data_IF_996092318463
#
_entry.id   IF_996092318463
#
_cell.length_a   1.000
_cell.length_b   1.000
_cell.length_c   1.000
_cell.angle_alpha   90.00
_cell.angle_beta   90.00
_cell.angle_gamma   90.00
#
_symmetry.space_group_name_H-M   'P 1'
#
loop_
_entity.id
_entity.type
_entity.pdbx_description
1 polymer ?
#
# COMPACT_ATOMS: atom_id res chain seq x y z
N UNK A 1 -6.54 -44.48 -3.60
CA UNK A 1 -6.00 -43.13 -4.01
C UNK A 1 -6.18 -42.69 -5.33
N UNK A 2 -5.76 -43.60 -6.46
CA UNK A 2 -5.94 -42.83 -8.07
C UNK A 2 -7.72 -42.37 -8.07
N UNK A 3 -8.65 -42.96 -7.29
CA UNK A 3 -9.99 -42.44 -7.83
C UNK A 3 -10.31 -40.50 -7.71
N UNK A 4 -9.59 -40.51 -6.91
CA UNK A 4 -9.61 -39.21 -6.22
C UNK A 4 -9.82 -37.85 -7.51
N UNK A 5 -8.19 -37.74 -8.26
CA UNK A 5 -8.39 -36.62 -9.06
C UNK A 5 -9.66 -36.81 -10.22
N UNK A 6 -9.81 -37.92 -10.47
CA UNK A 6 -10.90 -38.59 -11.58
C UNK A 6 -12.55 -38.16 -10.96
N UNK A 7 -12.64 -38.54 -9.75
CA UNK A 7 -13.58 -37.87 -9.10
C UNK A 7 -13.95 -36.34 -8.93
N UNK A 8 -12.87 -35.52 -8.62
CA UNK A 8 -12.58 -33.94 -9.20
C UNK A 8 -12.78 -33.87 -10.07
N UNK A 9 -12.43 -34.31 -11.77
CA UNK A 9 -12.52 -33.94 -13.13
C UNK A 9 -14.12 -34.40 -13.39
N UNK A 10 -14.84 -35.66 -12.68
CA UNK A 10 -15.91 -35.44 -13.02
C UNK A 10 -17.24 -34.99 -12.43
N UNK A 11 -16.87 -34.24 -11.26
CA UNK A 11 -17.59 -33.43 -10.59
C UNK A 11 -17.76 -32.29 -10.96
N UNK A 12 -16.48 -31.60 -11.44
CA UNK A 12 -16.62 -30.60 -12.07
C UNK A 12 -16.88 -30.23 -13.88
N UNK A 13 -17.09 -31.38 -14.19
CA UNK A 13 -17.89 -31.56 -15.71
C UNK A 13 -19.08 -31.85 -15.59
N UNK A 14 -19.64 -32.32 -14.63
CA UNK A 14 -21.27 -32.92 -14.06
C UNK A 14 -22.25 -31.69 -14.59
N UNK A 15 -22.98 -32.51 -15.10
CA UNK A 15 -24.23 -31.26 -15.62
C UNK A 15 -24.98 -30.88 -14.42
N UNK A 16 -24.39 -31.70 -12.97
CA UNK A 16 -25.73 -30.86 -11.79
C UNK A 16 -25.46 -29.44 -11.60
N UNK A 17 -26.22 -29.34 -10.72
CA UNK A 17 -26.92 -28.06 -10.22
C UNK A 17 -24.83 -27.78 -9.47
N UNK A 18 -24.89 -26.24 -9.47
CA UNK A 18 -23.11 -26.18 -8.66
C UNK A 18 -23.19 -26.73 -7.22
N UNK A 19 -24.55 -26.30 -6.68
CA UNK A 19 -24.46 -26.25 -4.61
C UNK A 19 -23.96 -27.55 -4.24
N UNK A 20 -24.53 -28.75 -5.62
CA UNK A 20 -24.67 -30.43 -5.62
C UNK A 20 -22.51 -30.49 -5.86
N UNK A 21 -22.27 -30.08 -7.13
CA UNK A 21 -20.65 -30.34 -7.34
C UNK A 21 -20.07 -29.88 -6.27
N UNK A 22 -19.82 -28.31 -5.69
CA UNK A 22 -19.54 -28.01 -4.65
C UNK A 22 -19.24 -28.67 -3.20
N UNK A 23 -20.73 -29.24 -2.82
CA UNK A 23 -20.31 -29.68 -1.90
C UNK A 23 -19.69 -31.35 -2.39
N UNK A 24 -19.88 -32.66 -3.14
CA UNK A 24 -19.05 -33.18 -3.31
C UNK A 24 -17.67 -32.84 -3.45
N UNK A 25 -17.07 -32.05 -3.98
CA UNK A 25 -15.83 -31.24 -4.51
C UNK A 25 -15.08 -30.87 -3.13
N UNK A 26 -16.01 -30.19 -2.10
CA UNK A 26 -15.56 -30.51 -0.90
C UNK A 26 -15.13 -31.50 0.00
N UNK A 27 -16.34 -32.50 -0.14
CA UNK A 27 -16.61 -33.87 0.34
C UNK A 27 -14.69 -34.39 0.18
N UNK A 28 -14.71 -34.59 -1.47
CA UNK A 28 -13.46 -34.91 -1.92
C UNK A 28 -12.32 -34.70 -1.37
N UNK A 29 -12.17 -33.11 -0.96
CA UNK A 29 -11.19 -32.63 -0.72
C UNK A 29 -11.16 -32.86 1.02
N UNK A 30 -11.97 -32.96 1.69
CA UNK A 30 -12.00 -33.38 2.71
C UNK A 30 -11.70 -34.78 2.80
N UNK A 31 -11.89 -35.64 2.55
CA UNK A 31 -11.35 -37.43 2.09
C UNK A 31 -10.10 -37.25 1.70
N UNK A 32 -9.58 -36.60 1.15
CA UNK A 32 -7.77 -36.27 0.96
C UNK A 32 -7.15 -35.92 1.98
N UNK A 33 -8.03 -34.80 2.78
CA UNK A 33 -7.64 -33.98 4.25
C UNK A 33 -7.14 -35.12 5.27
N UNK A 34 -8.02 -36.17 5.46
CA UNK A 34 -8.40 -37.52 6.15
C UNK A 34 -7.07 -38.53 5.93
N UNK A 35 -6.98 -38.65 4.28
CA UNK A 35 -5.86 -39.77 4.15
C UNK A 35 -4.12 -38.72 4.36
N UNK A 36 -4.18 -37.70 4.17
CA UNK A 36 -2.94 -36.73 4.48
C UNK A 36 -2.62 -37.16 6.04
N UNK A 37 -3.57 -37.02 7.03
CA UNK A 37 -3.45 -36.91 8.28
C UNK A 37 -3.29 -38.69 8.82
N UNK A 38 -3.87 -39.49 7.63
CA UNK A 38 -3.53 -40.89 8.08
C UNK A 38 -2.05 -41.14 7.74
N UNK A 39 -1.22 -40.48 7.22
CA UNK A 39 -0.52 -40.77 5.88
C UNK A 39 -0.53 -41.86 4.72
N UNK A 40 -2.15 -41.76 4.66
CA UNK A 40 -2.30 -42.90 3.28
C UNK A 40 -2.76 -41.96 2.11
N UNK A 41 -2.35 -40.87 1.97
CA UNK A 41 -2.09 -39.84 0.69
C UNK A 41 -0.52 -39.48 0.17
N UNK A 42 -0.20 -39.81 -0.99
CA UNK A 42 0.99 -39.62 -1.92
C UNK A 42 0.95 -38.57 -2.26
N UNK A 43 2.21 -37.91 -1.95
CA UNK A 43 2.50 -36.30 -2.98
C UNK A 43 2.32 -36.25 -4.53
N UNK A 44 1.59 -37.08 -5.45
CA UNK A 44 1.21 -37.46 -6.45
C UNK A 44 0.14 -37.08 -7.18
N UNK A 45 -0.51 -38.21 -5.86
CA UNK A 45 -2.30 -38.09 -5.95
C UNK A 45 -2.78 -36.75 -5.43
N UNK A 46 -1.90 -35.82 -4.59
CA UNK A 46 -2.48 -34.76 -3.98
C UNK A 46 -2.18 -33.61 -5.27
N UNK A 47 -0.72 -33.59 -5.77
CA UNK A 47 -0.16 -32.78 -7.13
C UNK A 47 -1.72 -32.81 -8.22
N UNK A 48 -1.89 -34.13 -8.48
CA UNK A 48 -2.98 -34.52 -9.64
C UNK A 48 -4.43 -33.77 -9.15
N UNK A 49 -4.61 -33.88 -8.08
CA UNK A 49 -5.79 -32.94 -7.28
C UNK A 49 -5.81 -31.40 -7.53
N UNK A 50 -4.99 -30.95 -7.17
CA UNK A 50 -4.10 -29.35 -7.76
C UNK A 50 -4.75 -29.42 -9.12
N UNK A 51 -4.21 -30.08 -9.88
CA UNK A 51 -4.08 -29.82 -11.36
C UNK A 51 -5.66 -29.97 -11.80
N UNK A 52 -6.22 -30.72 -11.45
CA UNK A 52 -7.58 -31.34 -11.84
C UNK A 52 -8.46 -30.03 -11.75
N UNK A 53 -8.55 -29.19 -10.29
CA UNK A 53 -9.19 -28.58 -9.87
C UNK A 53 -8.71 -26.93 -10.98
N UNK A 54 -7.50 -27.01 -10.77
CA UNK A 54 -6.91 -25.93 -11.68
C UNK A 54 -7.54 -26.37 -12.97
N UNK A 55 -7.54 -27.32 -13.73
CA UNK A 55 -8.15 -27.39 -15.18
C UNK A 55 -9.36 -27.25 -15.24
N UNK A 56 -10.33 -27.93 -14.34
CA UNK A 56 -11.89 -27.82 -15.07
C UNK A 56 -12.81 -27.06 -13.80
N UNK A 57 -12.06 -25.90 -13.60
CA UNK A 57 -13.25 -25.09 -12.85
C UNK A 57 -13.54 -24.23 -14.41
N UNK A 58 -14.62 -23.86 -14.47
CA UNK A 58 -15.18 -22.55 -15.20
C UNK A 58 -15.31 -21.23 -14.65
N UNK A 59 -15.28 -20.20 -15.58
CA UNK A 59 -14.72 -19.03 -14.85
C UNK A 59 -16.01 -18.23 -14.12
N UNK A 60 -17.22 -18.75 -13.94
CA UNK A 60 -18.35 -18.53 -12.99
C UNK A 60 -18.04 -19.20 -11.73
N UNK A 61 -17.05 -19.70 -11.59
CA UNK A 61 -16.82 -20.87 -10.13
C UNK A 61 -15.57 -20.30 -10.05
N UNK A 62 -14.36 -19.94 -10.48
CA UNK A 62 -13.17 -20.37 -10.52
C UNK A 62 -12.94 -19.83 -8.93
N UNK A 63 -13.49 -18.17 -8.52
CA UNK A 63 -13.16 -17.98 -7.22
C UNK A 63 -13.43 -18.84 -5.93
N UNK A 64 -14.80 -19.46 -6.31
CA UNK A 64 -15.30 -20.65 -5.25
C UNK A 64 -13.92 -21.76 -5.33
N UNK A 65 -13.35 -22.25 -6.01
CA UNK A 65 -12.23 -23.65 -6.35
C UNK A 65 -10.94 -23.46 -5.76
N UNK A 66 -10.91 -21.63 -5.88
CA UNK A 66 -9.66 -21.11 -5.58
C UNK A 66 -9.28 -21.53 -3.84
N UNK A 67 -9.98 -21.41 -2.98
CA UNK A 67 -10.33 -21.63 -1.87
C UNK A 67 -9.92 -23.59 -1.13
N UNK A 68 -10.61 -24.06 -2.29
CA UNK A 68 -10.09 -25.70 -2.29
C UNK A 68 -8.56 -25.72 -3.08
N UNK A 69 -8.17 -25.12 -3.82
CA UNK A 69 -6.53 -25.23 -4.61
C UNK A 69 -5.59 -24.98 -3.00
N UNK A 70 -6.00 -23.46 -2.38
CA UNK A 70 -4.96 -23.30 -1.69
C UNK A 70 -5.19 -24.68 -0.11
N UNK A 71 -6.62 -24.99 0.16
CA UNK A 71 -6.52 -26.10 0.93
C UNK A 71 -5.42 -27.46 0.16
N UNK A 72 -5.40 -28.06 -0.83
CA UNK A 72 -4.94 -28.93 -1.13
C UNK A 72 -3.70 -28.51 -1.27
N UNK A 73 -2.86 -27.58 -1.86
CA UNK A 73 -1.78 -27.05 -1.75
C UNK A 73 -0.95 -27.02 -0.45
N UNK A 74 -1.78 -26.82 0.66
CA UNK A 74 -1.18 -27.14 1.94
C UNK A 74 -0.94 -28.23 2.62
N UNK A 75 -2.10 -28.95 1.96
CA UNK A 75 -1.62 -30.58 2.34
C UNK A 75 -0.84 -31.49 1.30
N UNK A 76 -0.64 -30.86 0.39
CA UNK A 76 0.69 -31.45 -0.90
C UNK A 76 1.95 -30.86 0.67
N UNK A 77 2.05 -29.65 0.41
CA UNK A 77 2.98 -28.97 1.22
C UNK A 77 3.89 -30.08 2.62
N UNK A 78 2.73 -30.05 3.09
CA UNK A 78 2.35 -31.02 4.06
C UNK A 78 2.90 -32.54 4.04
N UNK A 79 2.58 -33.39 3.24
CA UNK A 79 3.28 -34.34 2.55
C UNK A 79 4.39 -34.56 1.91
N UNK A 80 4.89 -33.36 1.89
CA UNK A 80 6.07 -33.23 0.78
C UNK A 80 7.44 -33.46 2.02
N UNK A 81 7.04 -32.57 2.98
CA UNK A 81 8.08 -32.35 4.05
C UNK A 81 7.93 -33.90 4.82
N UNK A 82 7.34 -34.92 4.80
CA UNK A 82 7.44 -36.05 4.96
C UNK A 82 8.14 -37.08 4.16
N UNK A 83 7.72 -37.50 2.65
CA UNK A 83 8.34 -37.91 1.56
C UNK A 83 9.43 -37.35 1.01
N UNK A 84 9.57 -36.16 0.92
CA UNK A 84 10.96 -35.64 0.43
C UNK A 84 11.24 -36.21 -1.41
N UNK A 85 10.31 -35.70 -2.05
CA UNK A 85 10.23 -35.66 -3.20
C UNK A 85 11.45 -34.80 -4.26
N UNK A 86 11.57 -35.24 -5.14
CA UNK A 86 13.11 -34.56 -5.61
C UNK A 86 12.86 -32.97 -5.91
N UNK A 87 13.82 -32.14 -5.22
CA UNK A 87 13.39 -31.23 -4.88
C UNK A 87 13.59 -29.89 -5.82
N UNK A 88 14.23 -30.69 -7.15
CA UNK A 88 13.80 -29.91 -8.63
C UNK A 88 12.35 -30.56 -9.28
N UNK A 89 12.24 -31.69 -9.09
CA UNK A 89 10.91 -31.80 -10.20
C UNK A 89 9.95 -31.04 -9.19
N UNK A 90 10.20 -31.02 -7.64
CA UNK A 90 8.79 -29.90 -6.98
C UNK A 90 8.90 -28.83 -7.33
N UNK A 91 10.25 -27.81 -7.44
CA UNK A 91 10.23 -26.65 -8.09
C UNK A 91 10.18 -26.52 -9.36
N UNK A 92 9.77 -27.31 -9.97
CA UNK A 92 9.21 -27.17 -11.65
C UNK A 92 8.11 -27.31 -11.53
N UNK A 93 6.93 -27.74 -10.48
CA UNK A 93 5.89 -27.94 -10.53
C UNK A 93 5.36 -27.30 -10.01
N UNK A 94 5.79 -26.44 -8.92
CA UNK A 94 5.42 -24.92 -8.16
C UNK A 94 5.50 -23.78 -9.30
N UNK A 95 6.28 -24.14 -9.71
CA UNK A 95 6.65 -23.25 -10.95
C UNK A 95 5.32 -23.22 -11.98
N UNK A 96 5.45 -24.09 -12.23
CA UNK A 96 4.09 -24.60 -12.90
C UNK A 96 2.86 -24.19 -12.69
N UNK A 97 2.49 -24.55 -11.60
CA UNK A 97 1.22 -24.21 -10.95
C UNK A 97 1.03 -22.83 -10.65
N UNK A 98 2.04 -22.05 -10.64
CA UNK A 98 2.29 -20.51 -10.19
C UNK A 98 2.12 -19.60 -11.56
N UNK A 99 2.57 -20.26 -12.52
CA UNK A 99 2.77 -19.92 -14.28
C UNK A 99 1.78 -20.01 -14.96
N UNK A 100 1.17 -21.45 -14.64
CA UNK A 100 0.39 -22.06 -16.18
C UNK A 100 -0.90 -21.96 -16.40
N UNK A 101 -1.45 -21.07 -15.38
CA UNK A 101 -3.32 -21.28 -15.39
C UNK A 101 -3.37 -19.92 -15.34
N UNK A 102 -5.16 -19.63 -16.36
CA UNK A 102 -5.42 -18.33 -16.41
C UNK A 102 -6.21 -17.38 -15.39
N UNK A 103 -6.24 -18.24 -13.90
CA UNK A 103 -6.46 -17.57 -12.40
C UNK A 103 -5.18 -18.01 -11.61
N UNK A 104 -3.65 -17.34 -11.80
CA UNK A 104 -3.03 -18.33 -10.87
C UNK A 104 -3.23 -18.48 -9.65
N UNK A 105 -2.90 -19.26 -8.64
CA UNK A 105 -2.84 -19.67 -7.24
C UNK A 105 -1.59 -18.93 -6.94
N UNK A 106 -2.00 -18.41 -5.41
CA UNK A 106 -0.70 -17.74 -4.72
C UNK A 106 0.29 -18.94 -3.91
N UNK A 107 1.10 -19.68 -4.56
CA UNK A 107 1.98 -20.50 -4.60
C UNK A 107 2.45 -20.28 -3.25
N UNK A 108 2.09 -20.40 -1.75
CA UNK A 108 3.38 -19.72 -0.71
C UNK A 108 4.72 -20.92 -0.79
N UNK A 109 5.98 -20.32 -0.87
CA UNK A 109 7.07 -21.32 -0.75
C UNK A 109 7.08 -21.46 0.56
N UNK A 110 7.10 -21.45 1.41
CA UNK A 110 7.62 -21.42 2.79
C UNK A 110 7.07 -22.65 3.80
N UNK A 111 5.56 -23.03 2.86
CA UNK A 111 5.42 -24.75 3.62
C UNK A 111 6.19 -25.30 2.80
N UNK A 112 6.73 -25.06 1.54
CA UNK A 112 7.82 -26.23 1.00
C UNK A 112 9.34 -26.20 1.07
N UNK A 113 9.95 -24.82 1.47
CA UNK A 113 10.95 -24.59 2.01
C UNK A 113 11.51 -26.10 2.46
N UNK A 114 10.98 -26.98 3.48
CA UNK A 114 11.79 -28.15 4.19
C UNK A 114 11.94 -28.87 2.56
N UNK A 115 11.41 -29.45 2.13
CA UNK A 115 10.97 -30.14 0.96
C UNK A 115 12.25 -29.69 -0.16
N UNK A 116 12.22 -28.66 -0.31
CA UNK A 116 12.88 -27.97 -1.47
C UNK A 116 14.55 -27.91 -1.09
N UNK A 117 14.68 -27.78 -0.02
CA UNK A 117 15.72 -27.07 0.87
C UNK A 117 16.53 -26.27 -0.43
N UNK A 118 17.88 -25.56 -0.08
CA UNK A 118 18.69 -24.94 -1.13
C UNK A 118 18.82 -25.38 -2.19
N UNK A 119 18.96 -26.67 -2.61
CA UNK A 119 18.82 -27.06 -3.88
C UNK A 119 17.96 -27.42 -4.74
N UNK A 120 16.87 -27.36 -4.23
CA UNK A 120 15.08 -27.03 -5.13
C UNK A 120 14.98 -25.56 -4.89
N UNK A 121 15.17 -24.55 -3.55
CA UNK A 121 15.22 -23.56 -3.97
C UNK A 121 16.24 -22.42 -5.35
N UNK A 122 17.09 -22.96 -4.93
CA UNK A 122 18.49 -22.23 -5.43
C UNK A 122 18.02 -22.33 -7.80
N UNK A 123 17.18 -23.59 -7.70
CA UNK A 123 16.65 -24.11 -9.15
C UNK A 123 15.61 -23.26 -9.19
N UNK A 124 14.38 -22.99 -8.42
CA UNK A 124 13.36 -22.39 -8.34
C UNK A 124 13.53 -20.89 -8.62
N UNK A 125 14.77 -20.26 -7.88
CA UNK A 125 15.07 -19.04 -8.70
C UNK A 125 15.45 -18.91 -10.31
N UNK A 126 16.68 -19.58 -10.25
CA UNK A 126 17.11 -19.79 -11.44
C UNK A 126 16.25 -20.07 -12.46
N UNK A 127 14.94 -20.54 -12.44
CA UNK A 127 13.88 -20.77 -13.66
C UNK A 127 12.97 -19.53 -13.72
N UNK A 128 12.50 -19.00 -12.69
CA UNK A 128 11.87 -18.24 -12.33
C UNK A 128 12.54 -16.67 -12.88
N UNK A 129 13.79 -16.32 -12.54
CA UNK A 129 14.37 -14.86 -13.53
C UNK A 129 14.73 -15.20 -14.57
N UNK A 130 14.92 -16.35 -14.82
CA UNK A 130 15.53 -16.72 -16.60
C UNK A 130 13.90 -16.07 -17.66
N UNK A 131 13.38 -16.51 -16.67
CA UNK A 131 11.88 -16.12 -17.80
C UNK A 131 11.12 -15.32 -17.40
N UNK A 132 11.90 -14.34 -16.36
CA UNK A 132 11.72 -13.22 -15.85
C UNK A 132 12.35 -12.11 -16.73
N UNK A 133 13.25 -12.33 -17.03
CA UNK A 133 14.42 -11.55 -17.57
C UNK A 133 14.28 -11.43 -18.92
N UNK A 134 13.49 -12.40 -19.41
CA UNK A 134 13.07 -12.58 -20.91
C UNK A 134 12.08 -11.32 -21.40
N UNK A 135 11.61 -10.99 -20.21
CA UNK A 135 10.05 -9.87 -19.83
C UNK A 135 10.56 -8.62 -20.30
N UNK A 136 9.87 -7.88 -21.53
CA UNK A 136 10.08 -6.08 -21.57
C UNK A 136 9.96 -5.64 -20.16
N UNK A 137 11.17 -4.38 -19.96
CA UNK A 137 10.58 -3.99 -18.96
C UNK A 137 9.58 -2.57 -19.11
N UNK A 138 8.53 -2.59 -18.30
CA UNK A 138 7.72 -1.48 -18.20
C UNK A 138 7.90 -0.34 -17.46
N UNK A 139 8.00 1.08 -18.34
CA UNK A 139 8.56 1.76 -17.92
C UNK A 139 7.09 3.24 -17.89
N UNK A 140 7.36 3.82 -16.61
CA UNK A 140 6.45 4.53 -16.42
C UNK A 140 5.04 5.21 -17.64
N UNK A 141 4.21 5.14 -17.50
CA UNK A 141 3.21 5.99 -18.19
C UNK A 141 2.74 4.62 -19.65
N UNK A 142 3.66 4.15 -19.81
CA UNK A 142 3.46 2.60 -20.62
C UNK A 142 2.00 2.24 -20.07
N UNK A 143 1.26 1.96 -20.90
CA UNK A 143 -0.27 1.03 -20.82
C UNK A 143 0.19 -0.23 -20.46
N UNK A 144 0.16 -1.08 -19.83
CA UNK A 144 0.81 -2.11 -19.28
C UNK A 144 -0.47 -3.14 -20.17
N UNK A 145 -0.25 -3.62 -21.42
CA UNK A 145 -0.71 -5.01 -22.06
C UNK A 145 -1.00 -6.37 -20.36
N UNK A 146 -2.19 -6.51 -20.47
CA UNK A 146 -2.04 -7.63 -19.57
C UNK A 146 -1.54 -9.01 -19.80
N UNK A 147 -0.27 -8.96 -18.80
CA UNK A 147 0.73 -9.81 -18.97
C UNK A 147 0.96 -10.87 -18.13
N UNK A 148 -0.44 -12.22 -18.44
CA UNK A 148 0.04 -13.17 -17.41
C UNK A 148 0.94 -13.69 -16.83
N UNK A 149 1.97 -14.21 -17.45
CA UNK A 149 3.07 -14.33 -17.20
C UNK A 149 3.98 -13.81 -16.30
N UNK A 150 4.20 -12.06 -16.91
CA UNK A 150 4.87 -11.26 -16.32
C UNK A 150 3.82 -11.35 -14.29
N UNK A 151 2.64 -11.18 -14.13
CA UNK A 151 2.07 -11.11 -13.14
C UNK A 151 2.66 -12.43 -12.39
N UNK A 152 3.04 -13.79 -12.64
CA UNK A 152 3.15 -14.65 -12.13
C UNK A 152 4.62 -14.81 -11.83
N UNK A 153 5.06 -14.38 -12.51
CA UNK A 153 6.81 -14.71 -12.42
C UNK A 153 7.30 -13.23 -11.11
N UNK A 154 6.58 -12.09 -11.09
CA UNK A 154 6.19 -11.07 -10.25
C UNK A 154 5.93 -11.72 -8.83
N UNK A 155 4.94 -12.50 -8.61
CA UNK A 155 4.39 -13.45 -7.51
C UNK A 155 5.26 -13.85 -7.07
N UNK A 156 5.56 -14.73 -7.77
CA UNK A 156 6.85 -16.28 -7.61
C UNK A 156 8.24 -15.08 -7.18
N UNK A 157 8.60 -14.47 -7.76
CA UNK A 157 9.75 -14.40 -7.38
C UNK A 157 9.53 -13.16 -6.07
N UNK A 158 8.53 -12.20 -5.93
CA UNK A 158 8.08 -11.64 -4.41
C UNK A 158 8.12 -12.84 -3.33
N UNK A 159 7.58 -13.83 -3.66
CA UNK A 159 7.53 -14.72 -2.98
C UNK A 159 8.30 -15.52 -2.28
N UNK A 160 9.70 -15.69 -3.09
CA UNK A 160 11.35 -16.16 -3.25
C UNK A 160 11.90 -15.29 -2.12
N UNK A 161 11.43 -13.98 -2.83
CA UNK A 161 12.71 -12.62 -1.63
C UNK A 161 11.66 -12.74 -0.50
N UNK A 162 10.48 -13.10 -0.31
CA UNK A 162 10.05 -12.60 1.40
C UNK A 162 10.14 -13.83 2.03
N UNK A 163 10.32 -14.89 1.41
CA UNK A 163 10.88 -16.38 2.19
C UNK A 163 12.95 -16.48 2.09
N UNK A 164 13.11 -15.70 1.75
CA UNK A 164 14.77 -15.49 1.08
C UNK A 164 14.99 -14.87 2.69
N UNK A 165 14.24 -13.29 2.25
CA UNK A 165 14.68 -12.68 3.06
C UNK A 165 15.42 -11.38 1.92
N UNK A 166 15.44 -11.96 0.81
CA UNK A 166 16.53 -10.94 0.11
C UNK A 166 15.83 -9.76 -0.66
N UNK A 167 15.95 -8.83 -0.06
CA UNK A 167 15.40 -7.48 -0.47
C UNK A 167 15.84 -6.76 -1.90
N UNK A 168 17.09 -7.31 -2.56
CA UNK A 168 17.55 -6.96 -3.54
C UNK A 168 16.70 -7.39 -4.47
N UNK A 169 16.43 -8.82 -4.20
CA UNK A 169 15.54 -9.44 -5.63
C UNK A 169 14.27 -9.20 -5.13
N UNK A 170 14.09 -8.47 -4.19
CA UNK A 170 12.53 -7.70 -4.58
C UNK A 170 12.48 -6.76 -4.80
N UNK A 171 13.03 -5.91 -4.48
CA UNK A 171 13.78 -4.41 -5.46
C UNK A 171 13.93 -4.89 -7.21
N UNK A 172 14.61 -5.53 -7.26
CA UNK A 172 15.35 -5.90 -8.68
C UNK A 172 13.85 -6.33 -9.59
N UNK A 173 12.55 -7.32 -9.25
CA UNK A 173 11.71 -7.77 -10.05
C UNK A 173 10.61 -6.57 -10.04
N UNK A 174 10.30 -5.93 -8.89
CA UNK A 174 9.22 -4.55 -8.87
C UNK A 174 10.08 -3.44 -9.45
N UNK A 175 10.89 -3.27 -9.80
CA UNK A 175 11.87 -2.30 -10.40
C UNK A 175 11.86 -2.56 -12.45
N UNK A 176 11.48 -3.80 -12.16
CA UNK A 176 10.77 -4.04 -14.17
C UNK A 176 9.06 -3.98 -14.03
N UNK A 177 8.52 -3.36 -13.51
CA UNK A 177 7.60 -3.09 -13.39
C UNK A 177 6.64 -1.38 -13.06
N UNK A 178 7.21 -0.79 -13.81
CA UNK A 178 7.19 1.03 -12.96
C UNK A 178 5.91 1.81 -13.99
N UNK A 179 4.86 0.73 -14.06
CA UNK A 179 3.66 1.39 -14.93
C UNK A 179 3.07 2.29 -14.06
N UNK A 180 3.08 2.81 -12.86
CA UNK A 180 2.47 4.42 -12.00
C UNK A 180 3.05 4.43 -10.89
N UNK A 181 2.49 5.58 -10.45
CA UNK A 181 3.13 5.80 -9.29
C UNK A 181 3.52 5.04 -8.22
N UNK A 182 2.30 3.78 -7.73
CA UNK A 182 2.41 3.68 -7.00
C UNK A 182 3.57 2.18 -6.49
N UNK A 183 3.98 1.73 -8.19
CA UNK A 183 4.99 0.91 -8.05
C UNK A 183 6.30 1.57 -7.59
N UNK A 184 6.91 2.76 -7.46
CA UNK A 184 7.91 3.11 -6.83
C UNK A 184 7.22 3.31 -5.36
N UNK A 185 6.38 3.65 -4.74
CA UNK A 185 6.18 3.56 -3.09
C UNK A 185 5.92 2.16 -2.86
N UNK A 186 5.99 1.28 -3.86
CA UNK A 186 5.92 -0.32 -3.01
C UNK A 186 7.75 -0.80 -3.14
N UNK A 187 8.19 0.09 -3.89
CA UNK A 187 9.38 -0.32 -3.69
C UNK A 187 10.42 0.63 -2.58
N UNK A 188 9.58 1.72 -2.48
CA UNK A 188 10.35 2.44 -1.50
C UNK A 188 9.74 1.65 -0.03
N UNK A 189 8.52 1.05 -0.17
CA UNK A 189 7.96 0.34 1.02
C UNK A 189 8.89 -0.89 1.59
N UNK A 190 9.08 -1.64 1.01
CA UNK A 190 10.11 -2.87 0.66
C UNK A 190 11.37 -2.23 1.30
N UNK A 191 12.28 -1.12 1.35
CA UNK A 191 13.29 -1.05 1.45
C UNK A 191 13.21 -0.29 2.89
N UNK A 192 12.29 0.28 2.97
CA UNK A 192 12.05 1.03 4.15
C UNK A 192 11.32 -0.21 5.27
N UNK A 193 11.11 -1.22 5.32
CA UNK A 193 10.72 -2.32 6.03
C UNK A 193 11.99 -3.06 6.12
N UNK A 194 12.88 -3.30 5.46
CA UNK A 194 14.57 -3.61 5.39
C UNK A 194 15.48 -3.10 6.05
N UNK A 195 14.85 -1.74 6.45
CA UNK A 195 15.55 -1.09 7.08
C UNK A 195 17.10 -0.01 6.39
N UNK A 196 16.57 0.10 5.06
CA UNK A 196 17.71 1.12 3.98
C UNK A 196 17.06 2.37 4.08
N UNK A 197 17.11 3.42 4.49
CA UNK A 197 16.21 4.78 4.08
C UNK A 197 16.93 5.22 3.11
N UNK A 198 18.29 5.53 2.62
CA UNK A 198 18.65 5.53 1.62
C UNK A 198 17.98 5.99 0.51
N UNK A 199 18.20 4.33 0.24
CA UNK A 199 17.40 3.89 -0.79
C UNK A 199 16.03 3.89 -1.24
N UNK A 200 15.16 3.52 0.25
CA UNK A 200 13.70 4.24 0.07
C UNK A 200 13.50 5.66 -0.11
N UNK A 201 14.17 6.84 0.13
CA UNK A 201 14.24 7.70 0.00
C UNK A 201 15.01 8.09 -1.81
N UNK A 202 15.53 7.35 -2.23
CA UNK A 202 16.11 7.64 -3.68
C UNK A 202 14.84 6.88 -4.50
N UNK A 203 14.01 6.12 -3.86
CA UNK A 203 13.06 5.15 -4.86
C UNK A 203 11.43 6.66 -4.65
N UNK A 204 11.68 6.80 -3.55
CA UNK A 204 10.63 7.96 -3.67
C UNK A 204 10.57 9.27 -4.03
N UNK A 205 11.93 9.65 -4.68
CA UNK A 205 12.60 10.90 -5.50
C UNK A 205 11.93 10.89 -6.97
N UNK A 206 12.20 9.01 -7.22
CA UNK A 206 12.61 8.65 -8.79
C UNK A 206 10.60 8.94 -8.81
N UNK A 207 9.76 7.96 -7.82
CA UNK A 207 8.87 8.09 -8.35
C UNK A 207 7.84 9.61 -8.31
N UNK A 208 8.55 10.76 -7.33
CA UNK A 208 7.59 11.99 -7.71
C UNK A 208 8.41 12.36 -9.24
N UNK A 209 9.55 12.50 -9.21
CA UNK A 209 9.99 12.88 -10.62
C UNK A 209 9.17 12.44 -12.10
N UNK A 210 8.75 10.55 -11.50
CA UNK A 210 7.87 10.24 -12.73
C UNK A 210 6.23 10.46 -12.85
N UNK A 211 5.87 10.88 -11.98
CA UNK A 211 4.12 11.22 -11.45
C UNK A 211 4.55 12.74 -11.68
N UNK A 212 5.35 13.59 -11.33
CA UNK A 212 5.22 15.05 -11.37
C UNK A 212 3.91 15.70 -10.61
N UNK A 213 3.85 15.20 -9.93
CA UNK A 213 2.55 15.54 -8.56
C UNK A 213 1.36 15.22 -8.89
N UNK A 214 0.86 13.71 -9.90
CA UNK A 214 -0.28 13.44 -10.28
C UNK A 214 -0.05 12.03 -9.87
N UNK A 215 -1.21 11.05 -9.43
CA UNK A 215 -1.38 9.98 -8.86
C UNK A 215 -1.20 9.80 -7.34
N UNK A 216 -0.04 8.53 -7.04
CA UNK A 216 0.77 8.48 -5.73
C UNK A 216 1.36 9.57 -5.42
N UNK A 217 2.01 10.95 -5.95
CA UNK A 217 2.40 11.99 -5.68
C UNK A 217 2.19 12.24 -3.91
N UNK A 218 1.15 12.26 -3.48
CA UNK A 218 1.17 12.76 -1.83
C UNK A 218 1.40 11.96 -1.18
N UNK A 219 1.22 10.13 -1.27
CA UNK A 219 1.70 9.22 -0.67
C UNK A 219 3.45 8.71 -0.70
N UNK A 220 3.61 9.60 -1.92
CA UNK A 220 5.18 9.33 -2.39
C UNK A 220 5.88 10.49 -1.23
N UNK A 221 5.67 11.42 -0.83
CA UNK A 221 6.03 12.50 -0.57
C UNK A 221 5.95 12.56 1.37
N UNK A 222 4.63 12.06 1.76
CA UNK A 222 4.70 11.34 2.97
C UNK A 222 5.63 10.37 3.07
N UNK A 223 6.06 9.30 2.43
CA UNK A 223 6.78 8.13 2.97
C UNK A 223 8.44 8.98 2.86
N UNK A 224 8.63 9.80 1.50
CA UNK A 224 9.90 10.33 2.03
C UNK A 224 10.37 11.26 3.13
N UNK A 225 9.19 12.29 3.34
CA UNK A 225 9.06 13.04 5.03
C UNK A 225 9.34 11.89 6.08
N UNK A 226 9.14 10.22 5.91
CA UNK A 226 8.54 9.23 7.16
C UNK A 226 10.25 9.57 7.53
N UNK A 227 10.88 8.88 6.04
CA UNK A 227 12.27 8.30 6.00
C UNK A 227 13.49 9.66 6.35
N UNK A 228 12.91 11.12 5.80
CA UNK A 228 14.00 11.94 6.08
C UNK A 228 14.14 12.14 7.95
N UNK A 229 12.48 11.81 8.46
CA UNK A 229 12.52 11.81 9.98
C UNK A 229 13.32 11.18 10.62
N UNK A 230 13.22 9.78 10.39
CA UNK A 230 13.90 8.46 10.85
C UNK A 230 15.38 8.76 10.90
N UNK A 231 15.29 9.52 10.06
CA UNK A 231 17.53 9.52 9.72
C UNK A 231 17.54 10.55 10.33
N UNK A 232 16.60 11.99 10.96
CA UNK A 232 17.16 13.02 12.26
C UNK A 232 17.33 13.96 10.93
N UNK A 233 16.69 13.84 9.61
CA UNK A 233 16.67 14.78 8.19
C UNK A 233 15.74 15.96 7.86
N UNK A 234 15.12 16.49 9.31
CA UNK A 234 14.05 17.78 9.79
C UNK A 234 14.19 18.53 8.56
N UNK A 235 15.22 19.29 8.03
CA UNK A 235 15.02 20.22 6.87
C UNK A 235 14.98 19.80 5.86
N UNK A 236 15.17 18.58 5.47
CA UNK A 236 15.07 17.75 4.22
C UNK A 236 13.60 17.19 3.57
N UNK A 237 12.72 17.28 5.29
CA UNK A 237 11.60 16.84 5.26
C UNK A 237 10.87 18.09 4.93
N UNK A 238 11.13 19.34 5.63
CA UNK A 238 10.30 20.39 5.35
C UNK A 238 10.74 20.72 3.79
N UNK A 239 11.80 20.68 3.12
CA UNK A 239 12.19 20.93 2.33
C UNK A 239 10.95 20.54 1.16
N UNK A 240 10.71 19.18 1.55
CA UNK A 240 9.88 17.92 0.65
C UNK A 240 8.51 18.70 0.64
N UNK A 241 8.16 18.95 1.82
CA UNK A 241 6.73 19.47 1.90
C UNK A 241 6.40 20.69 1.54
N UNK A 242 7.33 21.55 1.65
CA UNK A 242 7.58 23.04 0.65
C UNK A 242 7.25 22.65 -0.89
N UNK A 243 8.26 22.01 -1.40
CA UNK A 243 8.28 21.87 -2.86
C UNK A 243 6.70 20.88 -2.99
N UNK A 244 5.98 20.31 -2.31
CA UNK A 244 4.38 19.14 -2.72
C UNK A 244 3.86 20.55 -2.03
N UNK A 245 3.81 21.40 -1.35
CA UNK A 245 2.81 22.31 -1.51
C UNK A 245 3.18 23.39 -2.47
N UNK A 246 3.83 23.94 -2.55
CA UNK A 246 4.45 24.71 -4.10
C UNK A 246 3.91 24.48 -5.00
N UNK A 247 3.93 22.93 -5.34
CA UNK A 247 3.34 22.57 -6.90
C UNK A 247 1.83 22.15 -6.39
N UNK A 248 1.28 22.05 -5.66
CA UNK A 248 -0.31 21.91 -5.45
C UNK A 248 -0.60 22.65 -4.01
N UNK A 249 -1.10 24.34 -4.22
CA UNK A 249 -1.02 25.16 -3.14
C UNK A 249 -2.63 24.66 -2.29
N UNK A 250 -2.92 23.52 -1.61
CA UNK A 250 -4.04 22.95 -1.21
C UNK A 250 -4.06 23.64 0.03
N UNK A 251 -5.09 23.36 1.15
CA UNK A 251 -5.05 23.94 2.55
C UNK A 251 -4.25 22.69 3.36
N UNK A 252 -4.71 21.53 3.12
CA UNK A 252 -3.63 20.18 3.45
C UNK A 252 -2.24 20.19 2.91
N UNK A 253 -1.89 20.29 1.96
CA UNK A 253 -0.78 20.40 2.03
C UNK A 253 0.00 21.84 3.02
N UNK A 254 -0.54 22.77 3.14
CA UNK A 254 -0.32 23.44 4.00
C UNK A 254 0.25 23.35 5.67
N UNK A 255 -1.15 22.38 6.00
CA UNK A 255 -1.29 22.37 7.54
C UNK A 255 -0.19 21.08 7.25
N UNK A 256 0.03 19.92 6.53
CA UNK A 256 1.15 19.59 6.50
C UNK A 256 2.30 19.73 6.86
N UNK A 257 2.85 20.68 5.83
CA UNK A 257 3.87 21.55 5.93
C UNK A 257 4.22 22.50 7.43
N UNK A 258 2.87 23.39 8.31
CA UNK A 258 2.71 23.65 9.63
C UNK A 258 3.24 22.38 10.57
N UNK A 259 2.26 21.14 10.37
CA UNK A 259 2.77 20.30 11.47
C UNK A 259 4.33 19.72 11.61
N UNK A 260 5.11 20.29 9.95
CA UNK A 260 6.34 19.05 10.71
C UNK A 260 7.21 20.90 10.86
N UNK A 261 6.60 21.79 10.62
CA UNK A 261 8.03 23.06 10.62
C UNK A 261 7.80 23.60 12.06
N UNK A 262 6.53 23.72 12.49
CA UNK A 262 6.24 24.36 13.83
C UNK A 262 6.87 23.83 15.08
N UNK A 263 7.17 22.92 15.50
CA UNK A 263 7.89 22.16 16.56
C UNK A 263 9.45 23.13 16.41
N UNK A 264 10.18 22.73 14.94
CA UNK A 264 11.11 22.98 15.07
C UNK A 264 11.82 24.93 15.40
N UNK A 265 10.31 25.27 15.71
CA UNK A 265 11.04 26.71 15.87
C UNK A 265 10.44 27.58 15.09
N UNK A 266 11.15 26.95 13.30
CA UNK A 266 10.96 27.74 12.18
C UNK A 266 10.15 28.38 11.06
N UNK A 267 8.88 28.04 12.31
CA UNK A 267 7.60 28.36 11.28
C UNK A 267 7.21 30.10 10.88
N UNK A 268 7.56 30.66 11.90
CA UNK A 268 7.18 32.29 11.28
C UNK A 268 7.60 33.03 10.45
N UNK A 269 9.23 32.57 9.95
CA UNK A 269 9.72 32.59 8.06
C UNK A 269 8.56 32.48 7.51
N UNK A 270 8.73 30.71 7.58
CA UNK A 270 8.67 29.73 6.55
C UNK A 270 6.75 29.93 6.28
N UNK A 271 6.04 30.65 7.17
CA UNK A 271 4.95 30.96 6.91
C UNK A 271 4.42 32.27 6.29
N UNK A 272 5.38 33.01 6.66
CA UNK A 272 5.43 34.24 5.85
C UNK A 272 5.31 34.33 3.87
N UNK A 273 6.76 33.06 4.17
CA UNK A 273 6.62 32.64 2.48
C UNK A 273 5.18 31.53 2.32
N UNK A 274 5.18 30.81 3.16
CA UNK A 274 3.75 30.21 2.38
C UNK A 274 2.24 30.88 2.82
N UNK A 275 2.04 31.96 3.09
CA UNK A 275 1.18 32.74 2.97
C UNK A 275 1.11 33.20 1.66
N UNK A 276 2.35 33.75 1.50
CA UNK A 276 2.83 34.50 0.31
C UNK A 276 2.59 33.47 -0.94
N UNK A 277 2.65 32.43 -0.94
CA UNK A 277 2.36 31.49 -1.95
C UNK A 277 0.99 31.10 -2.53
N UNK A 278 -0.29 31.29 -1.07
CA UNK A 278 -1.03 31.23 -1.17
C UNK A 278 -2.22 32.27 -1.98
N UNK A 279 -1.86 33.36 -1.12
CA UNK A 279 -2.53 34.51 -1.61
C UNK A 279 -2.41 34.39 -3.19
N UNK A 280 -1.47 34.01 -4.06
CA UNK A 280 -1.04 34.11 -5.56
C UNK A 280 -1.57 32.99 -5.99
N UNK A 281 -1.53 32.16 -5.67
CA UNK A 281 -1.51 30.83 -6.65
C UNK A 281 -3.06 29.32 -5.87
N UNK A 282 -3.63 29.64 -4.71
CA UNK A 282 -4.61 29.09 -4.28
C UNK A 282 -5.69 29.24 -4.59
N UNK A 283 -6.65 28.11 -4.71
CA UNK A 283 -8.20 28.92 -4.99
C UNK A 283 -8.52 29.67 -3.47
N UNK A 284 -9.65 30.08 -3.23
CA UNK A 284 -10.53 30.71 -2.35
C UNK A 284 -11.08 29.69 -1.69
N UNK A 285 -11.15 28.38 -1.53
CA UNK A 285 -11.35 27.94 -0.15
C UNK A 285 -10.36 26.99 0.10
N UNK A 286 -9.66 26.64 -0.55
CA UNK A 286 -8.17 26.86 0.41
C UNK A 286 -7.54 27.65 1.03
N UNK A 287 -7.48 28.83 1.19
CA UNK A 287 -6.94 30.16 1.83
C UNK A 287 -8.20 30.19 3.11
N UNK A 288 -9.22 29.96 2.82
CA UNK A 288 -10.35 30.59 3.55
C UNK A 288 -10.30 29.05 4.72
N UNK A 289 -9.79 28.09 4.07
CA UNK A 289 -9.57 27.18 5.49
C UNK A 289 -8.07 27.23 5.83
N UNK A 290 -7.63 27.52 5.32
CA UNK A 290 -5.73 27.87 5.65
C UNK A 290 -5.98 29.21 7.27
N UNK A 291 -7.14 29.99 6.35
CA UNK A 291 -6.94 31.65 7.25
C UNK A 291 -7.43 30.76 8.54
N UNK A 292 -8.52 29.79 8.59
CA UNK A 292 -9.36 29.49 9.97
C UNK A 292 -8.67 28.88 10.91
N UNK A 293 -7.73 28.07 9.88
CA UNK A 293 -6.89 27.50 10.90
C UNK A 293 -5.67 27.64 11.83
N UNK A 294 -5.09 29.14 11.37
CA UNK A 294 -4.37 29.94 11.20
C UNK A 294 -4.76 30.80 12.65
N UNK A 295 -5.77 31.37 12.39
CA UNK A 295 -6.63 32.33 13.51
C UNK A 295 -7.24 31.33 14.69
N UNK A 296 -7.41 30.13 14.73
CA UNK A 296 -7.63 28.92 15.76
C UNK A 296 -6.49 29.02 16.40
N UNK A 297 -5.27 28.65 15.96
CA UNK A 297 -4.18 28.30 16.66
C UNK A 297 -3.01 29.73 16.84
N UNK A 298 -3.11 30.94 16.26
CA UNK A 298 -2.52 32.16 16.92
C UNK A 298 -3.02 33.41 16.34
N UNK A 299 -4.45 33.89 17.07
CA UNK A 299 -5.09 35.38 16.90
C UNK A 299 -3.86 36.33 16.58
N UNK A 300 -2.52 36.27 16.26
CA UNK A 300 -1.91 37.51 16.23
C UNK A 300 -1.95 38.21 14.82
N UNK A 301 -1.75 39.62 15.39
CA UNK A 301 -2.18 40.32 14.09
C UNK A 301 -1.18 40.44 12.71
N UNK A 302 0.20 40.24 13.06
CA UNK A 302 1.49 40.44 11.92
C UNK A 302 1.59 39.71 10.70
N UNK A 303 0.88 38.60 11.10
CA UNK A 303 0.81 37.38 10.14
C UNK A 303 -0.71 38.09 8.98
N UNK A 304 -1.57 38.05 9.54
CA UNK A 304 -2.97 38.58 8.91
C UNK A 304 -2.38 39.56 7.95
N UNK A 305 -1.97 40.86 8.80
CA UNK A 305 -1.21 42.26 8.03
C UNK A 305 -0.84 41.74 6.82
N UNK A 306 0.03 41.07 6.71
CA UNK A 306 0.95 40.46 5.83
C UNK A 306 0.54 39.74 4.84
N UNK A 307 -0.45 39.15 5.21
CA UNK A 307 -1.41 38.16 4.13
C UNK A 307 -2.17 39.05 3.08
N UNK A 308 -2.95 39.57 4.47
CA UNK A 308 -3.92 41.10 3.31
C UNK A 308 -3.42 41.76 2.19
N UNK A 309 -1.59 42.60 3.09
CA UNK A 309 -1.35 42.96 2.05
C UNK A 309 -0.72 42.16 0.93
N UNK A 310 -0.29 40.94 0.88
CA UNK A 310 -0.02 40.20 -0.11
C UNK A 310 -1.63 39.98 -1.64
N UNK A 311 -2.57 39.62 -0.43
CA UNK A 311 -3.87 39.87 -1.60
C UNK A 311 -4.16 40.85 -2.23
N UNK A 312 -3.67 42.15 -1.64
CA UNK A 312 -3.87 43.17 -2.39
C UNK A 312 -3.03 43.68 -3.37
N UNK A 313 -1.69 42.90 -3.03
CA UNK A 313 -1.07 42.72 -4.31
C UNK A 313 -1.30 42.22 -5.76
N UNK A 314 -1.85 40.93 -5.25
CA UNK A 314 -2.37 40.09 -5.87
C UNK A 314 -3.64 40.50 -6.55
N UNK A 315 -4.57 41.30 -6.20
CA UNK A 315 -5.84 41.92 -6.94
C UNK A 315 -7.32 41.05 -6.40
N UNK A 316 -6.82 40.41 -5.50
CA UNK A 316 -7.97 39.01 -4.82
C UNK A 316 -8.70 40.14 -3.86
N UNK A 317 -9.69 40.98 -4.27
CA UNK A 317 -10.66 41.39 -3.59
C UNK A 317 -11.84 41.09 -3.02
N UNK A 318 -12.46 39.85 -3.37
CA UNK A 318 -13.35 39.30 -2.47
C UNK A 318 -12.43 38.48 -1.52
N UNK A 319 -11.15 37.89 -1.69
CA UNK A 319 -10.77 36.71 -0.49
C UNK A 319 -10.45 38.16 0.60
N UNK A 320 -10.40 39.13 0.23
CA UNK A 320 -9.88 40.09 1.44
C UNK A 320 -10.87 40.65 1.91
N UNK A 321 -12.11 40.79 1.26
CA UNK A 321 -13.14 40.73 1.88
C UNK A 321 -13.91 40.21 2.97
N UNK A 322 -13.71 38.56 2.58
CA UNK A 322 -14.32 37.50 3.45
C UNK A 322 -12.93 37.25 4.62
N UNK A 323 -11.48 37.68 4.30
CA UNK A 323 -11.09 37.59 5.35
C UNK A 323 -11.57 38.41 6.57
N UNK A 324 -12.21 39.75 6.35
CA UNK A 324 -12.39 40.55 7.25
C UNK A 324 -13.92 40.08 7.82
N UNK A 325 -14.80 39.42 7.48
CA UNK A 325 -16.14 38.65 8.08
C UNK A 325 -15.16 37.62 8.82
N UNK A 326 -14.46 36.87 8.57
CA UNK A 326 -13.50 35.81 9.38
C UNK A 326 -13.08 36.48 10.37
N UNK A 327 -12.43 37.70 10.45
CA UNK A 327 -11.73 38.17 11.95
C UNK A 327 -12.64 38.86 13.16
N UNK A 328 -13.71 39.34 12.14
CA UNK A 328 -14.97 39.77 12.66
C UNK A 328 -15.35 39.19 13.84
N UNK A 329 -15.83 37.61 13.18
CA UNK A 329 -16.40 36.53 14.02
C UNK A 329 -15.71 36.40 14.96
N UNK A 330 -14.46 35.97 14.80
CA UNK A 330 -13.15 35.52 15.72
C UNK A 330 -13.33 36.44 16.84
N UNK A 331 -13.61 37.95 16.58
CA UNK A 331 -13.17 38.89 17.68
C UNK A 331 -14.56 38.90 18.46
N UNK A 332 -16.00 38.31 18.27
CA UNK A 332 -17.12 37.98 18.54
C UNK A 332 -17.15 36.83 19.90
N UNK A 333 -16.46 36.02 19.51
CA UNK A 333 -16.41 35.07 20.43
C UNK A 333 -15.73 34.68 21.13
N UNK A 334 -13.79 35.71 20.88
CA UNK A 334 -13.23 36.10 22.44
C UNK A 334 -13.80 36.83 23.55
N UNK A 335 -14.57 37.66 23.01
CA UNK A 335 -15.14 38.80 24.06
C UNK A 335 -16.35 37.85 25.06
N UNK A 336 -16.71 36.89 24.83
CA UNK A 336 -18.25 35.78 25.31
C UNK A 336 -17.29 35.00 26.51
N UNK A 337 -16.17 34.64 25.79
CA UNK A 337 -15.19 33.89 27.37
C UNK A 337 -14.65 34.81 28.53
N UNK A 338 -14.65 36.19 28.62
CA UNK A 338 -14.35 36.39 29.51
C UNK A 338 -14.84 37.42 30.20
N UNK A 339 -16.27 36.63 30.38
CA UNK A 339 -17.49 37.26 31.51
C UNK A 339 -17.25 36.45 32.39
N UNK A 340 -16.31 36.53 33.15
CA UNK A 340 -16.07 35.57 34.31
C UNK A 340 -17.59 35.68 35.84
N UNK A 341 -17.28 34.50 36.51
CA UNK A 341 -18.56 34.59 37.34
C UNK A 341 -18.49 35.97 38.56
N UNK A 342 -19.98 35.94 38.31
CA UNK A 342 -19.72 37.50 39.59
C UNK A 342 -19.91 36.86 40.87
N UNK A 343 -18.91 37.29 41.61
CA UNK A 343 -18.67 36.93 43.10
C UNK A 343 -20.57 37.40 43.80
N UNK A 344 -20.66 36.46 44.37
CA UNK A 344 -21.64 36.25 45.42
C UNK A 344 -21.53 37.76 46.28
N UNK A 345 -22.13 38.38 46.93
CA UNK A 345 -22.15 39.13 48.15
C UNK A 345 -22.87 38.46 49.10
N UNK A 346 -21.71 38.45 50.29
CA UNK A 346 -22.36 37.88 51.41
C UNK A 346 -23.03 38.95 52.05
N UNK A 347 -24.72 38.44 52.20
CA UNK A 347 -25.35 39.18 53.03
C UNK A 347 -25.32 38.61 54.50
N UNK A 348 -24.85 39.34 55.61
CA UNK A 348 -24.83 39.25 56.64
C UNK A 348 -26.40 39.04 57.43
N UNK A 349 -27.22 38.05 57.98
CA UNK A 349 -28.29 37.98 58.99
C UNK A 349 -27.74 37.40 59.99
N UNK A 350 -27.88 38.78 61.54
CA UNK A 350 -28.03 37.83 62.33
C UNK A 350 -29.41 37.95 63.20
N UNK A 351 -29.41 37.19 64.10
CA UNK A 351 -30.19 37.12 65.24
C UNK A 351 -31.53 37.13 65.12
N UNK A 352 -32.98 36.76 65.44
CA UNK A 352 -33.76 37.03 66.01
C UNK A 352 -34.91 35.52 65.78
#
# INVERSE_FOLDING_TARGET
MDALPDRVISLLRSPWPWELRWQGLASTVGELSDLVRTGSADTATIASVVEALLHGAGPAHRAAVHGLVDRVLDLHAATCAGELPDPIVLAEWLLHVQTGFPELPEVRLAPYAPALGERGLAHYRRIALTRFDALPVITFGSLGFYDRERWALLRAAEELAEHTGDVDLHVLVLSRNLAGGWDYLRIATVLHEAGRPDEALDWTRRGLRATGGRGAATRLVDAAVDECLRVGRLDDAVDLRWRAFTTTPTASAYLRLRGLAAPAGDWPVLRGRALTHLARHADTAALREVVTAELAASPAAGWLEHLSAELRRAGRVAELDALADLTADTGQAGQAGQAGPARPTESVADAG
#
